data_IF_825314210462
#
_entry.id   IF_825314210462
#
_cell.length_a   1.000
_cell.length_b   1.000
_cell.length_c   1.000
_cell.angle_alpha   90.00
_cell.angle_beta   90.00
_cell.angle_gamma   90.00
#
_symmetry.space_group_name_H-M   'P 1'
#
loop_
_entity.id
_entity.type
_entity.pdbx_description
1 polymer ?
#
# COMPACT_ATOMS: atom_id res chain seq x y z
N UNK A 1 19.08 -14.36 -1.31
CA UNK A 1 17.62 -13.84 -1.20
C UNK A 1 16.47 -14.79 -1.92
N UNK A 2 15.95 -15.76 -0.75
CA UNK A 2 15.23 -16.43 -1.53
C UNK A 2 14.07 -15.75 -2.14
N UNK A 3 13.31 -15.29 -3.14
CA UNK A 3 12.10 -14.95 -3.23
C UNK A 3 11.02 -16.06 -3.41
N UNK A 4 10.35 -15.95 -2.20
CA UNK A 4 9.06 -16.62 -2.17
C UNK A 4 8.01 -16.41 -3.37
N UNK A 5 8.68 -16.68 -4.43
CA UNK A 5 7.65 -16.42 -5.73
C UNK A 5 6.36 -17.50 -5.03
N UNK A 6 5.39 -16.19 -5.06
CA UNK A 6 3.85 -17.40 -5.31
C UNK A 6 3.57 -18.02 -6.73
N UNK A 7 3.52 -19.21 -6.54
CA UNK A 7 2.98 -20.06 -7.84
C UNK A 7 1.95 -19.12 -8.95
N UNK A 8 2.17 -19.16 -10.21
CA UNK A 8 1.40 -18.59 -11.16
C UNK A 8 0.02 -18.77 -11.19
N UNK A 9 -0.29 -19.85 -10.55
CA UNK A 9 -1.61 -20.45 -10.93
C UNK A 9 -2.48 -19.66 -9.46
N UNK A 10 -1.54 -19.93 -8.25
CA UNK A 10 -2.12 -18.54 -7.22
C UNK A 10 -2.18 -17.29 -7.10
N UNK A 11 -1.38 -17.05 -8.30
CA UNK A 11 -1.13 -15.30 -8.30
C UNK A 11 -2.35 -15.00 -9.09
N UNK A 12 -3.14 -15.68 -10.53
CA UNK A 12 -3.91 -15.34 -10.73
C UNK A 12 -5.28 -15.48 -10.14
N UNK A 13 -5.44 -16.76 -9.34
CA UNK A 13 -6.57 -16.55 -8.30
C UNK A 13 -6.90 -15.78 -7.32
N UNK A 14 -5.74 -15.16 -6.90
CA UNK A 14 -5.66 -14.29 -5.57
C UNK A 14 -5.72 -12.84 -6.59
N UNK A 15 -5.21 -12.42 -7.67
CA UNK A 15 -5.89 -11.55 -8.19
C UNK A 15 -7.14 -11.27 -8.37
N UNK A 16 -7.98 -12.33 -8.97
CA UNK A 16 -9.49 -12.49 -9.73
C UNK A 16 -10.15 -12.28 -7.94
N UNK A 17 -9.71 -12.62 -7.07
CA UNK A 17 -10.40 -12.59 -5.57
C UNK A 17 -10.43 -10.94 -5.25
N UNK A 18 -8.83 -10.53 -5.48
CA UNK A 18 -8.42 -8.95 -5.24
C UNK A 18 -9.63 -8.26 -5.95
N UNK A 19 -9.69 -8.04 -7.18
CA UNK A 19 -10.79 -7.23 -7.81
C UNK A 19 -12.45 -7.34 -7.29
N UNK A 20 -12.70 -8.77 -6.93
CA UNK A 20 -13.90 -8.52 -6.90
C UNK A 20 -14.13 -8.17 -4.70
N UNK A 21 -13.11 -8.45 -4.22
CA UNK A 21 -13.27 -7.44 -2.80
C UNK A 21 -12.70 -6.16 -3.13
N UNK A 22 -12.19 -5.75 -4.23
CA UNK A 22 -12.09 -3.61 -3.96
C UNK A 22 -13.14 -3.32 -5.05
N UNK A 23 -13.99 -4.13 -6.10
CA UNK A 23 -15.32 -3.77 -6.60
C UNK A 23 -16.03 -2.54 -5.50
N UNK A 24 -16.51 -2.07 -6.22
CA UNK A 24 -17.74 -1.10 -5.35
C UNK A 24 -18.84 -1.76 -4.41
N UNK A 25 -19.38 -1.25 -3.29
CA UNK A 25 -19.92 -1.90 -3.00
C UNK A 25 -20.01 -2.12 -1.17
N UNK A 26 -20.92 -2.18 -0.50
CA UNK A 26 -21.04 -2.45 0.97
C UNK A 26 -20.57 -3.18 1.28
N UNK A 27 -20.61 -4.33 1.10
CA UNK A 27 -20.32 -5.88 1.11
C UNK A 27 -18.94 -6.06 0.15
N UNK A 28 -18.79 -7.20 1.08
CA UNK A 28 -17.94 -8.50 0.28
C UNK A 28 -18.39 -9.85 0.48
N UNK A 29 -17.78 -10.49 -0.11
CA UNK A 29 -17.85 -12.72 0.05
C UNK A 29 -16.74 -12.70 0.68
N UNK A 30 -17.66 -13.36 2.53
CA UNK A 30 -16.29 -14.04 3.22
C UNK A 30 -15.89 -15.03 2.66
N UNK A 31 -15.89 -15.86 1.55
CA UNK A 31 -15.36 -17.18 0.71
C UNK A 31 -14.10 -16.64 0.34
N UNK A 32 -14.24 -15.42 -0.70
CA UNK A 32 -13.18 -15.15 -1.35
C UNK A 32 -12.10 -14.66 -0.37
N UNK A 33 -12.55 -13.77 0.89
CA UNK A 33 -12.13 -13.37 1.64
C UNK A 33 -10.67 -13.95 2.69
N UNK A 34 -11.05 -15.23 3.21
CA UNK A 34 -10.70 -16.30 3.32
C UNK A 34 -9.86 -17.14 2.46
N UNK A 35 -10.18 -17.35 1.32
CA UNK A 35 -9.30 -18.05 0.67
C UNK A 35 -8.24 -17.04 0.03
N UNK A 36 -8.13 -15.23 -0.06
CA UNK A 36 -7.06 -14.90 0.00
C UNK A 36 -6.39 -14.48 1.22
N UNK A 37 -6.63 -14.67 2.51
CA UNK A 37 -5.45 -15.13 3.51
C UNK A 37 -5.31 -15.96 3.61
N UNK A 38 -5.33 -17.54 3.03
CA UNK A 38 -4.72 -18.48 3.14
C UNK A 38 -4.19 -18.89 1.97
N UNK A 39 -4.27 -17.74 0.57
CA UNK A 39 -3.26 -17.85 -0.38
C UNK A 39 -1.97 -17.22 -0.25
N UNK A 40 -1.64 -15.64 0.79
CA UNK A 40 -1.23 -14.74 0.67
C UNK A 40 -0.28 -15.43 1.73
N UNK A 41 1.17 -15.26 1.39
CA UNK A 41 1.98 -16.05 2.59
C UNK A 41 1.93 -14.43 4.11
N UNK A 42 2.30 -15.00 5.17
CA UNK A 42 2.02 -14.10 6.13
C UNK A 42 3.63 -13.73 6.20
N UNK A 43 3.76 -12.32 5.79
CA UNK A 43 5.16 -11.16 6.52
C UNK A 43 4.76 -11.15 8.40
N UNK A 44 5.99 -11.61 9.06
CA UNK A 44 6.41 -11.17 10.51
C UNK A 44 5.90 -9.32 10.56
N UNK A 45 5.38 -9.40 11.14
CA UNK A 45 4.58 -7.96 11.86
C UNK A 45 5.95 -7.92 13.08
N UNK A 46 6.29 -6.12 12.06
CA UNK A 46 7.01 -5.49 13.04
C UNK A 46 6.31 -4.36 13.43
N UNK A 47 7.08 -4.31 15.33
CA UNK A 47 5.97 -3.49 15.92
C UNK A 47 6.21 -1.76 15.95
N UNK A 48 7.30 -1.54 14.75
CA UNK A 48 7.47 -0.24 13.66
C UNK A 48 7.59 -0.36 12.36
N UNK A 49 6.90 0.86 11.60
CA UNK A 49 6.98 1.06 9.92
C UNK A 49 6.90 2.17 9.79
N UNK A 50 7.90 2.42 8.63
CA UNK A 50 7.80 3.93 8.72
C UNK A 50 7.75 3.97 6.68
N UNK A 51 7.33 4.32 6.35
CA UNK A 51 7.21 4.97 4.69
C UNK A 51 6.71 6.49 5.11
N UNK A 52 8.04 7.18 4.47
CA UNK A 52 8.29 8.41 3.92
C UNK A 52 8.46 9.13 3.29
N UNK A 53 7.90 9.84 1.99
CA UNK A 53 7.90 10.54 1.24
C UNK A 53 8.25 12.31 1.49
N UNK A 54 9.80 12.38 1.48
CA UNK A 54 9.86 13.56 1.11
C UNK A 54 10.03 14.27 -0.50
N UNK A 55 9.04 15.19 0.31
CA UNK A 55 9.47 16.30 -1.47
C UNK A 55 10.05 17.66 -0.83
N UNK A 56 11.54 17.91 -1.43
CA UNK A 56 11.78 19.33 -0.50
C UNK A 56 12.09 20.25 -1.90
N UNK A 57 12.08 21.18 -2.17
CA UNK A 57 13.27 22.28 -2.91
C UNK A 57 14.43 21.89 -2.78
N UNK A 58 15.26 21.64 -3.42
CA UNK A 58 16.57 21.71 -3.01
C UNK A 58 17.47 23.52 -3.84
N UNK A 59 18.07 23.71 -2.82
CA UNK A 59 18.69 24.87 -3.31
C UNK A 59 19.68 24.55 -4.42
N UNK A 60 19.98 24.90 -6.27
CA UNK A 60 20.31 24.24 -6.98
C UNK A 60 21.92 23.49 -6.43
N UNK A 61 21.88 22.31 -6.70
CA UNK A 61 23.28 21.62 -6.59
C UNK A 61 23.93 21.69 -7.93
N UNK A 62 24.92 22.34 -7.82
CA UNK A 62 26.17 21.90 -9.35
C UNK A 62 26.57 20.44 -8.76
N UNK A 63 26.80 19.66 -9.77
CA UNK A 63 27.12 18.31 -9.81
C UNK A 63 28.08 18.42 -10.36
N UNK A 64 29.81 17.98 -10.42
CA UNK A 64 30.99 17.78 -10.91
C UNK A 64 31.16 15.96 -11.43
N UNK A 65 30.61 15.90 -12.74
CA UNK A 65 31.17 14.49 -12.82
C UNK A 65 32.59 15.11 -13.83
N UNK A 66 33.54 13.93 -13.41
CA UNK A 66 34.48 13.87 -13.99
C UNK A 66 34.97 13.75 -15.42
N UNK A 67 35.02 14.17 -16.54
CA UNK A 67 35.33 14.37 -17.76
C UNK A 67 34.30 15.26 -18.54
N UNK A 68 33.48 15.90 -17.77
CA UNK A 68 31.91 16.62 -18.71
C UNK A 68 32.23 18.51 -18.16
N UNK A 69 33.13 18.70 -17.17
CA UNK A 69 32.68 20.11 -16.39
C UNK A 69 31.30 20.35 -15.75
N UNK A 70 30.91 21.60 -15.20
CA UNK A 70 30.23 21.54 -14.47
C UNK A 70 28.82 21.83 -15.05
N UNK A 71 27.55 21.41 -15.09
CA UNK A 71 26.48 21.20 -15.20
C UNK A 71 25.49 21.63 -14.42
N UNK A 72 24.72 22.89 -14.64
CA UNK A 72 23.69 23.43 -14.28
C UNK A 72 22.29 22.58 -13.86
N UNK A 73 22.21 22.01 -13.14
CA UNK A 73 20.51 21.32 -13.24
C UNK A 73 19.26 21.69 -12.97
N UNK A 74 18.38 22.35 -13.89
CA UNK A 74 17.37 23.19 -13.60
C UNK A 74 16.34 22.70 -12.61
N UNK A 75 15.61 23.40 -11.60
CA UNK A 75 14.93 22.97 -10.70
C UNK A 75 13.60 21.53 -10.38
N UNK A 76 13.83 20.22 -10.28
CA UNK A 76 13.17 20.01 -10.66
C UNK A 76 12.97 19.11 -9.35
N UNK A 77 11.80 19.05 -8.19
CA UNK A 77 11.33 18.93 -6.87
C UNK A 77 11.98 17.38 -6.74
N UNK A 78 13.41 16.82 -6.29
CA UNK A 78 13.16 15.47 -6.32
C UNK A 78 12.69 15.15 -5.23
N UNK A 79 11.56 14.07 -5.65
CA UNK A 79 10.80 13.11 -4.17
C UNK A 79 11.83 11.63 -3.70
N UNK A 80 11.91 12.05 -2.56
CA UNK A 80 12.97 10.81 -1.85
C UNK A 80 12.21 10.39 -0.92
N UNK A 81 11.51 8.52 -1.06
CA UNK A 81 11.32 7.91 -0.50
C UNK A 81 12.25 7.49 0.16
N UNK A 82 11.97 7.38 1.54
CA UNK A 82 12.28 6.23 2.09
C UNK A 82 11.51 5.19 3.41
N UNK A 83 11.75 4.13 3.51
CA UNK A 83 11.13 2.61 4.16
C UNK A 83 12.05 1.96 4.67
N UNK A 84 11.52 2.17 5.93
CA UNK A 84 12.29 0.98 7.10
C UNK A 84 10.87 0.22 7.77
N UNK A 85 11.67 -0.96 7.64
CA UNK A 85 11.25 -2.38 8.29
C UNK A 85 9.95 -2.79 7.95
N UNK A 86 9.44 -2.33 6.75
CA UNK A 86 8.16 -2.90 5.70
C UNK A 86 8.07 -4.32 5.90
N UNK A 87 6.94 -5.09 6.31
CA UNK A 87 6.55 -6.39 6.13
C UNK A 87 6.68 -6.75 4.26
N UNK A 88 6.94 -8.18 4.46
CA UNK A 88 7.02 -8.38 3.10
C UNK A 88 6.06 -8.11 1.95
N UNK A 89 6.31 -7.13 0.48
CA UNK A 89 4.99 -7.33 -0.10
C UNK A 89 4.75 -8.46 -1.59
N UNK A 90 3.70 -8.77 -1.49
CA UNK A 90 3.38 -9.64 -3.46
C UNK A 90 2.88 -8.72 -4.35
N UNK A 91 3.94 -8.78 -5.61
CA UNK A 91 2.62 -7.98 -6.54
C UNK A 91 1.93 -8.87 -7.02
N UNK A 92 0.43 -8.90 -7.01
CA UNK A 92 -0.34 -9.75 -7.63
C UNK A 92 -1.21 -8.75 -8.82
N UNK A 93 -0.96 -8.84 -10.29
CA UNK A 93 -1.71 -8.20 -10.99
C UNK A 93 -1.07 -6.80 -11.02
N UNK A 94 -1.96 -5.92 -11.08
CA UNK A 94 -2.40 -4.90 -10.60
C UNK A 94 -2.45 -3.83 -9.25
N UNK A 95 -2.27 -5.04 -8.08
CA UNK A 95 -2.14 -4.98 -6.80
C UNK A 95 -0.77 -5.14 -6.17
N UNK A 96 -0.52 -4.79 -5.46
CA UNK A 96 0.64 -4.96 -4.39
C UNK A 96 -0.17 -5.15 -3.08
N UNK A 97 0.15 -5.97 -2.37
CA UNK A 97 -0.47 -7.23 -1.03
C UNK A 97 0.79 -7.08 0.10
N UNK A 98 0.67 -6.64 1.39
CA UNK A 98 1.03 -6.74 2.47
C UNK A 98 0.52 -7.79 3.31
N UNK A 99 0.56 -8.86 4.14
CA UNK A 99 -0.40 -9.58 4.56
C UNK A 99 0.49 -9.53 6.18
N UNK A 100 -0.02 -9.25 7.00
CA UNK A 100 0.59 -9.31 8.25
C UNK A 100 -0.63 -10.17 9.12
N UNK A 101 -0.32 -10.40 10.28
CA UNK A 101 -1.59 -11.19 11.55
C UNK A 101 -2.70 -10.19 11.57
N UNK A 102 -3.68 -10.81 11.05
CA UNK A 102 -4.78 -10.34 11.39
C UNK A 102 -5.43 -8.88 10.16
N UNK A 103 -4.12 -8.78 9.44
CA UNK A 103 -4.41 -7.81 8.47
C UNK A 103 -4.02 -8.18 7.13
N UNK A 104 -4.39 -7.57 5.85
CA UNK A 104 -4.21 -7.95 4.13
C UNK A 104 -4.38 -6.30 3.93
N UNK A 105 -3.18 -5.96 3.72
CA UNK A 105 -3.06 -4.00 3.07
C UNK A 105 -3.00 -4.67 1.48
N UNK A 106 -3.98 -3.70 0.74
CA UNK A 106 -3.67 -4.16 -0.68
C UNK A 106 -3.36 -2.36 -1.04
N UNK A 107 -2.82 -2.21 -1.48
CA UNK A 107 -2.86 -1.04 -2.53
C UNK A 107 -2.31 -1.11 -3.93
N UNK A 108 -3.51 -0.32 -4.50
CA UNK A 108 -3.26 -0.15 -6.11
C UNK A 108 -2.27 0.04 -7.07
N UNK A 109 -1.72 -0.43 -8.14
CA UNK A 109 -0.32 0.27 -8.54
C UNK A 109 -0.84 1.15 -9.59
N UNK A 110 -2.55 1.17 -10.15
CA UNK A 110 -2.25 2.28 -11.15
C UNK A 110 -2.83 3.62 -10.90
N UNK A 111 -2.17 3.98 -9.82
CA UNK A 111 -2.58 5.24 -9.09
C UNK A 111 -1.24 6.70 -9.88
N UNK A 112 -0.61 6.18 -10.38
CA UNK A 112 0.24 7.56 -11.27
C UNK A 112 -0.79 8.28 -11.52
N UNK A 113 -0.15 9.41 -10.49
CA UNK A 113 -0.45 11.06 -10.61
C UNK A 113 -1.76 11.64 -10.00
N UNK A 114 -2.21 10.91 -9.22
CA UNK A 114 -3.20 11.58 -8.06
C UNK A 114 -2.36 12.05 -6.44
N UNK A 115 -2.74 13.94 -6.69
CA UNK A 115 -2.21 14.19 -5.19
C UNK A 115 -3.05 14.21 -4.47
N UNK A 116 -4.06 13.25 -3.99
CA UNK A 116 -5.00 12.85 -3.63
C UNK A 116 -5.04 11.25 -3.11
N UNK A 117 -4.10 11.03 -2.21
CA UNK A 117 -3.68 9.39 -1.70
C UNK A 117 -5.39 8.74 -1.33
N UNK A 118 -6.98 9.52 -1.36
CA UNK A 118 -7.62 8.99 -1.22
C UNK A 118 -8.18 7.81 -2.15
N UNK A 119 -8.74 6.36 -1.61
CA UNK A 119 -9.06 5.62 -2.09
C UNK A 119 -8.47 4.33 -2.72
N UNK A 120 -6.83 5.04 -2.30
CA UNK A 120 -5.82 3.65 -3.45
C UNK A 120 -5.41 2.75 -2.42
N UNK A 121 -5.58 2.54 -1.60
CA UNK A 121 -5.27 1.34 -0.67
C UNK A 121 -6.30 0.90 0.24
N UNK A 122 -6.89 -0.56 0.69
CA UNK A 122 -7.50 -0.85 1.41
C UNK A 122 -6.60 -1.96 2.31
N UNK A 123 -7.65 -2.22 3.29
CA UNK A 123 -6.99 -3.13 3.89
C UNK A 123 -8.08 -4.24 4.53
N UNK A 124 -8.29 -5.35 4.45
CA UNK A 124 -8.88 -6.47 4.93
C UNK A 124 -8.42 -6.90 6.50
N UNK A 125 -9.32 -6.65 7.40
CA UNK A 125 -9.25 -7.43 8.70
C UNK A 125 -9.83 -8.39 9.19
N UNK A 126 -9.04 -9.29 9.76
CA UNK A 126 -9.68 -10.62 9.79
C UNK A 126 -9.26 -10.77 11.34
N UNK A 127 -9.87 -12.17 11.80
CA UNK A 127 -9.84 -12.43 13.01
C UNK A 127 -8.23 -13.52 12.87
N UNK A 128 -6.95 -13.43 14.06
CA UNK A 128 -5.63 -13.92 14.06
C UNK A 128 -6.47 -15.63 13.61
N UNK A 129 -7.01 -16.09 14.99
CA UNK A 129 -7.28 -17.09 15.34
C UNK A 129 -7.99 -18.00 14.78
N UNK A 130 -9.30 -17.31 13.96
CA UNK A 130 -9.94 -18.47 13.33
C UNK A 130 -9.91 -17.56 11.83
N UNK A 131 -9.40 -16.61 11.48
CA UNK A 131 -8.93 -16.55 9.92
C UNK A 131 -10.49 -15.89 9.50
N UNK A 132 -11.74 -15.60 10.15
CA UNK A 132 -13.15 -14.67 9.84
C UNK A 132 -12.58 -13.63 9.83
N UNK A 133 -13.32 -13.07 8.35
CA UNK A 133 -12.56 -12.02 7.84
C UNK A 133 -13.86 -10.50 8.60
N UNK A 134 -13.69 -9.67 9.17
CA UNK A 134 -14.27 -8.77 9.95
C UNK A 134 -14.83 -7.30 9.40
N UNK A 135 -14.03 -7.04 8.53
CA UNK A 135 -14.30 -5.61 7.79
C UNK A 135 -13.11 -5.15 6.41
N UNK A 136 -13.71 -4.45 6.02
CA UNK A 136 -12.59 -3.61 5.27
C UNK A 136 -12.70 -2.17 5.72
N UNK A 137 -11.17 -1.53 5.36
CA UNK A 137 -11.24 -0.45 5.59
C UNK A 137 -10.54 0.40 4.37
N UNK A 138 -11.04 1.69 3.84
CA UNK A 138 -10.54 2.19 2.78
C UNK A 138 -9.49 3.47 3.13
N UNK A 139 -8.32 3.69 2.55
CA UNK A 139 -7.96 4.60 2.85
C UNK A 139 -8.17 6.18 2.66
N UNK A 140 -7.80 7.11 3.20
CA UNK A 140 -8.43 8.61 3.27
C UNK A 140 -7.46 9.30 3.94
N UNK A 141 -6.92 10.29 2.59
CA UNK A 141 -6.15 11.18 2.85
C UNK A 141 -6.98 12.51 3.47
N UNK A 142 -6.29 12.85 5.01
CA UNK A 142 -6.38 14.22 5.50
C UNK A 142 -5.29 15.22 5.70
N UNK A 143 -5.79 16.20 5.60
CA UNK A 143 -4.91 17.25 6.13
C UNK A 143 -4.88 17.61 7.44
N UNK A 144 -4.38 18.17 8.07
CA UNK A 144 -3.84 19.44 9.35
C UNK A 144 -2.65 20.19 9.07
N UNK A 145 -3.39 21.24 8.78
CA UNK A 145 -3.09 22.95 8.97
C UNK A 145 -2.51 23.34 10.13
N UNK A 146 -1.74 23.79 10.36
CA UNK A 146 -1.21 24.51 11.90
C UNK A 146 -0.16 25.63 11.30
N UNK A 147 -0.53 27.13 12.16
CA UNK A 147 0.04 27.95 11.49
C UNK A 147 0.33 28.37 9.93
N UNK A 148 1.41 27.87 9.33
CA UNK A 148 1.65 27.95 7.62
C UNK A 148 2.16 26.60 7.55
N UNK A 149 2.24 25.64 8.11
CA UNK A 149 2.85 23.66 8.13
C UNK A 149 1.21 23.49 7.65
N UNK A 150 1.17 22.51 6.28
CA UNK A 150 0.07 21.61 6.47
C UNK A 150 0.84 20.18 6.20
N UNK A 151 0.19 18.87 7.33
CA UNK A 151 0.75 17.82 6.98
C UNK A 151 -0.32 16.94 6.30
N UNK A 152 -0.07 16.05 5.41
CA UNK A 152 -0.75 15.10 4.86
C UNK A 152 -0.88 13.76 5.74
N UNK A 153 -1.70 13.02 5.71
CA UNK A 153 -1.73 12.00 6.61
C UNK A 153 -2.45 10.63 5.98
N UNK A 154 -2.49 9.68 5.88
CA UNK A 154 -3.70 8.89 5.24
C UNK A 154 -3.95 8.16 6.88
N UNK A 155 -5.34 7.94 7.03
CA UNK A 155 -5.87 7.25 7.80
C UNK A 155 -7.15 6.15 7.12
N UNK A 156 -7.40 4.94 7.55
CA UNK A 156 -8.42 3.94 7.58
C UNK A 156 -9.86 4.16 7.83
N UNK A 157 -10.66 4.32 7.03
CA UNK A 157 -12.15 4.28 7.72
C UNK A 157 -13.31 3.10 7.41
N UNK A 158 -14.03 2.28 8.23
CA UNK A 158 -14.88 1.51 7.44
C UNK A 158 -15.29 1.90 6.37
N UNK A 159 -15.57 0.72 5.27
CA UNK A 159 -15.52 0.66 4.26
C UNK A 159 -16.38 -0.47 3.93
N UNK A 160 -16.44 -1.87 3.70
CA UNK A 160 -17.32 -2.84 3.98
C UNK A 160 -17.48 -3.95 4.62
N UNK A 161 -18.39 -4.34 4.71
CA UNK A 161 -19.06 -5.57 5.92
C UNK A 161 -18.70 -6.59 5.27
N UNK A 162 -18.56 -7.71 5.89
CA UNK A 162 -18.86 -9.08 5.12
C UNK A 162 -20.16 -9.32 5.20
N UNK A 163 -20.69 -10.13 4.44
CA UNK A 163 -22.09 -10.73 3.68
C UNK A 163 -22.70 -11.59 4.97
N UNK A 164 -23.70 -11.55 5.19
CA UNK A 164 -24.31 -12.16 6.12
C UNK A 164 -24.68 -13.42 5.03
N UNK A 165 -23.83 -14.59 5.58
CA UNK A 165 -23.81 -16.11 5.34
C UNK A 165 -25.28 -16.49 5.98
#
# INVERSE_FOLDING_TARGET
MNEYTLDLKYRLEAHAILDRLVADGLTFPVGDARRLIELIPIAPSSRISFKGVFTGRSPGAKGHAAGIGDVRFDDEAKQKTFTLNMPASHRIGSFVVTHTPGHLDIESMWVETRADHTGQSCCLIYDIDTKEPKEMRISVQKSLTMLFITFNYVTFIPWKMPELT
#
